data_IF_805216634047
#
_entry.id   IF_805216634047
#
_cell.length_a   1.000
_cell.length_b   1.000
_cell.length_c   1.000
_cell.angle_alpha   90.00
_cell.angle_beta   90.00
_cell.angle_gamma   90.00
#
_symmetry.space_group_name_H-M   'P 1'
#
loop_
_entity.id
_entity.type
_entity.pdbx_description
1 polymer ?
#
# COMPACT_ATOMS: atom_id res chain seq x y z
N UNK A 1 -18.46 -10.38 13.30
CA UNK A 1 -18.85 -11.97 13.97
C UNK A 1 -19.59 -13.02 12.53
N UNK A 2 -20.26 -12.04 11.82
CA UNK A 2 -21.30 -12.57 10.91
C UNK A 2 -20.80 -12.42 9.74
N UNK A 3 -19.99 -11.70 9.37
CA UNK A 3 -18.64 -11.36 8.16
C UNK A 3 -17.69 -13.06 8.00
N UNK A 4 -17.34 -13.02 8.94
CA UNK A 4 -16.37 -14.32 9.20
C UNK A 4 -16.39 -15.28 8.69
N UNK A 5 -18.32 -15.74 9.17
CA UNK A 5 -18.43 -17.27 8.74
C UNK A 5 -19.30 -16.86 7.49
N UNK A 6 -19.01 -15.86 7.09
CA UNK A 6 -20.02 -15.81 5.81
C UNK A 6 -18.26 -16.65 4.44
N UNK A 7 -17.33 -15.50 4.70
CA UNK A 7 -16.01 -15.72 4.29
C UNK A 7 -15.51 -16.94 4.22
N UNK A 8 -15.57 -17.70 5.53
CA UNK A 8 -15.05 -18.85 5.46
C UNK A 8 -16.10 -19.83 4.63
N UNK A 9 -17.04 -19.73 4.88
CA UNK A 9 -18.30 -20.87 3.79
C UNK A 9 -17.88 -20.53 2.10
N UNK A 10 -17.38 -19.51 1.81
CA UNK A 10 -17.13 -18.35 0.43
C UNK A 10 -16.17 -19.35 0.19
N UNK A 11 -14.83 -19.16 0.87
CA UNK A 11 -13.42 -19.85 1.02
C UNK A 11 -13.52 -21.12 0.45
N UNK A 12 -14.28 -21.97 1.36
CA UNK A 12 -14.90 -23.56 1.19
C UNK A 12 -15.50 -24.04 -0.01
N UNK A 13 -16.09 -22.98 -0.86
CA UNK A 13 -16.93 -23.03 -1.81
C UNK A 13 -15.90 -22.97 -2.96
N UNK A 14 -15.19 -21.87 -2.95
CA UNK A 14 -14.27 -21.74 -4.14
C UNK A 14 -13.20 -22.86 -4.24
N UNK A 15 -12.39 -23.39 -2.93
CA UNK A 15 -11.58 -24.21 -2.36
C UNK A 15 -12.15 -25.65 -3.20
N UNK A 16 -13.62 -26.16 -3.09
CA UNK A 16 -14.25 -27.19 -3.54
C UNK A 16 -14.68 -27.10 -5.12
N UNK A 17 -14.24 -25.79 -5.75
CA UNK A 17 -15.25 -25.60 -7.22
C UNK A 17 -13.99 -26.88 -8.12
N UNK A 18 -14.26 -26.41 -9.30
CA UNK A 18 -13.91 -26.98 -10.25
C UNK A 18 -12.70 -25.88 -10.85
N UNK A 19 -12.17 -25.31 -10.60
CA UNK A 19 -11.28 -24.22 -11.07
C UNK A 19 -10.17 -24.53 -11.01
N UNK A 20 -9.00 -23.68 -12.33
CA UNK A 20 -7.65 -24.54 -11.36
C UNK A 20 -6.88 -23.51 -10.16
N UNK A 21 -5.71 -24.28 -9.08
CA UNK A 21 -5.42 -23.77 -8.34
C UNK A 21 -5.31 -22.14 -8.34
N UNK A 22 -4.45 -21.78 -9.32
CA UNK A 22 -4.02 -20.30 -9.63
C UNK A 22 -5.35 -19.30 -9.51
N UNK A 23 -6.46 -20.00 -9.94
CA UNK A 23 -7.64 -19.02 -10.03
C UNK A 23 -8.47 -19.00 -8.48
N UNK A 24 -8.30 -20.04 -8.35
CA UNK A 24 -8.87 -20.70 -6.79
C UNK A 24 -7.96 -19.43 -5.76
N UNK A 25 -6.62 -19.36 -5.70
CA UNK A 25 -5.89 -18.15 -5.27
C UNK A 25 -5.84 -16.98 -5.49
N UNK A 26 -6.05 -16.61 -6.14
CA UNK A 26 -6.58 -15.16 -6.53
C UNK A 26 -7.95 -14.76 -5.90
N UNK A 27 -9.03 -15.49 -6.38
CA UNK A 27 -10.15 -15.45 -5.72
C UNK A 27 -10.29 -15.11 -4.37
N UNK A 28 -9.83 -16.25 -3.63
CA UNK A 28 -9.43 -16.12 -2.18
C UNK A 28 -8.96 -14.93 -1.70
N UNK A 29 -7.87 -14.77 -2.28
CA UNK A 29 -7.23 -13.44 -1.93
C UNK A 29 -7.67 -11.94 -2.47
N UNK A 30 -8.70 -12.44 -2.86
CA UNK A 30 -9.29 -11.14 -3.48
C UNK A 30 -10.84 -11.10 -2.49
N UNK A 31 -11.38 -11.96 -2.26
CA UNK A 31 -12.52 -12.08 -0.64
C UNK A 31 -11.40 -11.75 0.31
N UNK A 32 -10.43 -11.79 0.54
CA UNK A 32 -9.71 -11.38 2.02
C UNK A 32 -9.06 -10.16 2.29
N UNK A 33 -8.78 -10.04 0.98
CA UNK A 33 -8.30 -8.53 0.63
C UNK A 33 -9.32 -7.25 1.14
N UNK A 34 -10.98 -8.01 0.61
CA UNK A 34 -12.24 -6.69 0.68
C UNK A 34 -12.25 -7.21 2.51
N UNK A 35 -12.16 -8.12 3.06
CA UNK A 35 -12.03 -8.40 4.14
C UNK A 35 -11.67 -7.64 4.94
N UNK A 36 -10.39 -7.78 4.93
CA UNK A 36 -9.63 -6.78 5.88
C UNK A 36 -9.53 -5.51 5.40
N UNK A 37 -9.93 -5.06 4.78
CA UNK A 37 -10.10 -3.51 4.05
C UNK A 37 -11.32 -3.20 4.66
N UNK A 38 -12.96 -3.91 4.36
CA UNK A 38 -13.99 -3.69 4.93
C UNK A 38 -13.76 -3.62 7.35
N UNK A 39 -13.03 -4.55 7.31
CA UNK A 39 -12.97 -4.42 9.22
C UNK A 39 -12.23 -3.04 9.32
N UNK A 40 -11.43 -2.84 8.58
CA UNK A 40 -10.50 -1.62 9.03
C UNK A 40 -11.39 -0.22 8.81
N UNK A 41 -11.85 -0.28 7.51
CA UNK A 41 -12.10 0.71 7.16
C UNK A 41 -13.54 1.84 7.90
N UNK A 42 -14.84 0.55 7.98
CA UNK A 42 -16.09 0.98 8.57
C UNK A 42 -16.50 0.39 9.16
N UNK A 43 -16.72 0.23 10.62
CA UNK A 43 -17.44 -1.12 11.38
C UNK A 43 -18.71 -1.48 11.50
N UNK A 44 -19.63 -0.39 10.22
CA UNK A 44 -20.90 -0.79 9.74
C UNK A 44 -20.69 -1.67 8.22
N UNK A 45 -19.70 -1.21 8.02
CA UNK A 45 -20.01 -2.00 6.39
C UNK A 45 -19.57 -3.35 6.45
N UNK A 46 -20.81 -4.34 5.17
CA UNK A 46 -20.86 -5.56 5.47
C UNK A 46 -20.85 -6.00 4.20
N UNK A 47 -19.65 -6.77 4.04
CA UNK A 47 -19.78 -7.66 2.70
C UNK A 47 -20.70 -8.38 2.39
N UNK A 48 -21.65 -8.02 1.16
CA UNK A 48 -23.15 -8.82 1.05
C UNK A 48 -22.89 -9.92 0.01
N UNK A 49 -21.88 -9.85 -0.74
CA UNK A 49 -21.07 -10.99 -1.73
C UNK A 49 -19.80 -10.41 -2.20
N UNK A 50 -19.56 -11.20 -2.97
CA UNK A 50 -18.07 -11.75 -4.02
C UNK A 50 -17.68 -9.61 -4.25
N UNK A 51 -16.94 -8.70 -3.73
CA UNK A 51 -16.66 -7.59 -4.55
C UNK A 51 -17.68 -6.65 -4.64
N UNK A 52 -18.41 -6.94 -3.31
CA UNK A 52 -19.87 -5.55 -2.97
C UNK A 52 -19.68 -5.45 -1.24
N UNK A 53 -19.52 -4.55 -1.14
CA UNK A 53 -20.17 -4.33 0.35
C UNK A 53 -21.46 -3.22 0.47
N UNK A 54 -22.13 -3.23 1.96
CA UNK A 54 -23.14 -2.66 1.85
C UNK A 54 -22.91 -1.49 3.47
N UNK A 55 -23.05 -0.02 2.78
CA UNK A 55 -22.64 0.73 3.72
C UNK A 55 -23.72 1.65 4.12
N UNK A 56 -24.36 1.19 5.73
CA UNK A 56 -25.39 1.84 6.41
C UNK A 56 -24.82 3.23 6.84
N UNK A 57 -25.51 3.89 6.36
CA UNK A 57 -25.50 5.49 6.94
C UNK A 57 -25.75 5.74 8.28
N UNK A 58 -26.01 7.02 8.72
CA UNK A 58 -26.57 7.12 10.10
C UNK A 58 -28.05 6.78 10.40
N UNK A 59 -28.53 7.69 9.23
CA UNK A 59 -30.45 7.14 9.45
C UNK A 59 -30.74 5.59 9.03
N UNK A 60 -29.55 4.97 9.00
CA UNK A 60 -30.28 3.71 8.50
C UNK A 60 -30.32 3.18 6.78
N UNK A 61 -29.99 3.71 6.12
CA UNK A 61 -29.96 3.83 4.68
C UNK A 61 -28.81 3.03 4.03
N UNK A 62 -29.26 1.82 3.54
CA UNK A 62 -28.22 1.25 2.78
C UNK A 62 -28.10 1.38 1.65
N UNK A 63 -26.60 1.56 1.38
CA UNK A 63 -25.88 1.97 0.03
C UNK A 63 -25.59 0.74 -0.23
N UNK A 64 -25.58 0.01 -1.41
CA UNK A 64 -24.33 -1.15 -1.79
C UNK A 64 -23.31 -0.66 -2.86
N UNK A 65 -22.22 -0.97 -2.42
CA UNK A 65 -21.19 -0.56 -3.51
C UNK A 65 -20.07 -1.30 -3.97
N UNK A 66 -20.23 -1.44 -5.33
CA UNK A 66 -18.88 -2.35 -5.65
C UNK A 66 -17.61 -2.39 -5.80
N UNK A 67 -17.06 -3.11 -4.94
CA UNK A 67 -14.88 -2.68 -4.86
C UNK A 67 -14.72 -3.90 -5.70
N UNK A 68 -13.78 -3.65 -6.24
CA UNK A 68 -12.76 -4.17 -6.89
C UNK A 68 -11.35 -4.08 -5.93
N UNK A 69 -10.69 -5.23 -5.97
CA UNK A 69 -9.22 -4.99 -5.49
C UNK A 69 -7.89 -5.22 -6.41
N UNK A 70 -7.10 -4.86 -6.10
CA UNK A 70 -6.04 -5.01 -6.92
C UNK A 70 -5.01 -4.78 -6.64
N UNK A 71 -3.81 -5.97 -6.69
CA UNK A 71 -2.54 -5.84 -6.22
C UNK A 71 -1.47 -4.97 -6.92
N UNK A 72 -1.09 -4.05 -5.61
CA UNK A 72 0.23 -2.91 -6.28
C UNK A 72 1.56 -3.87 -6.25
N UNK A 73 1.77 -4.46 -7.43
CA UNK A 73 3.63 -4.81 -7.33
C UNK A 73 4.21 -3.51 -7.89
N UNK A 74 5.25 -3.76 -6.58
CA UNK A 74 6.18 -2.17 -7.15
C UNK A 74 7.33 -3.50 -8.16
N UNK A 75 7.49 -2.71 -8.82
CA UNK A 75 9.08 -3.18 -9.48
C UNK A 75 10.33 -2.97 -8.34
N UNK A 76 10.69 -4.07 -8.87
CA UNK A 76 12.21 -4.40 -7.49
C UNK A 76 13.01 -3.21 -8.29
N UNK A 77 12.56 -1.69 -7.11
CA UNK A 77 13.69 -0.44 -6.89
C UNK A 77 14.72 -0.84 -6.11
N UNK A 78 15.81 0.25 -6.23
CA UNK A 78 16.86 0.36 -5.60
C UNK A 78 16.08 -0.02 -3.66
N UNK A 79 16.85 -0.47 -2.58
CA UNK A 79 15.90 -0.49 -1.22
C UNK A 79 16.45 0.73 -0.98
N UNK A 80 15.14 1.28 -0.57
CA UNK A 80 15.11 2.84 -0.37
C UNK A 80 16.01 3.02 0.85
N UNK A 81 16.31 2.46 2.07
CA UNK A 81 17.01 2.35 3.55
C UNK A 81 18.38 2.25 2.82
N UNK A 82 19.20 1.68 1.83
CA UNK A 82 20.64 1.60 1.39
C UNK A 82 20.75 3.50 0.54
N UNK A 83 19.83 4.24 0.49
CA UNK A 83 20.42 5.66 0.05
C UNK A 83 20.58 6.53 1.69
N UNK A 84 19.22 5.99 2.58
CA UNK A 84 19.53 6.80 4.20
C UNK A 84 21.05 6.58 4.54
N UNK A 85 21.21 5.34 4.90
CA UNK A 85 22.48 4.63 4.92
C UNK A 85 23.78 5.19 4.71
N UNK A 86 24.01 5.57 3.22
CA UNK A 86 24.61 5.49 2.34
C UNK A 86 24.95 7.71 2.81
N UNK A 87 24.04 7.84 2.86
CA UNK A 87 23.72 9.32 3.03
C UNK A 87 24.51 9.65 4.38
N UNK A 88 24.32 8.82 5.54
CA UNK A 88 25.06 8.84 6.71
C UNK A 88 26.22 8.78 7.40
N UNK A 89 26.60 7.50 5.95
CA UNK A 89 27.82 7.08 5.71
C UNK A 89 29.06 8.29 5.48
N UNK A 90 27.96 9.31 4.17
CA UNK A 90 28.84 10.17 3.89
C UNK A 90 29.38 11.71 4.85
N UNK A 91 27.61 12.16 5.66
CA UNK A 91 27.80 12.96 6.96
C UNK A 91 28.90 12.18 7.60
N UNK A 92 29.09 11.37 8.47
CA UNK A 92 30.28 10.97 8.95
C UNK A 92 31.64 10.95 8.58
N UNK A 93 32.09 10.21 7.69
CA UNK A 93 33.24 9.95 6.67
C UNK A 93 33.92 11.38 7.20
N UNK A 94 33.29 12.75 6.83
CA UNK A 94 34.17 13.87 7.12
C UNK A 94 34.03 14.26 8.86
N UNK A 95 33.74 13.58 10.00
CA UNK A 95 33.81 14.09 11.33
C UNK A 95 35.00 12.82 12.18
N UNK A 96 35.61 12.84 11.28
CA UNK A 96 37.56 12.04 11.32
C UNK A 96 36.70 11.05 12.44
N UNK A 97 37.99 10.36 13.00
CA UNK A 97 38.37 9.02 13.26
C UNK A 97 37.76 8.35 14.15
N UNK A 98 36.78 9.24 15.07
CA UNK A 98 36.13 8.88 16.13
C UNK A 98 35.22 8.06 16.16
N UNK A 99 34.66 8.04 14.87
CA UNK A 99 33.21 7.21 15.05
C UNK A 99 33.81 6.22 13.84
N UNK A 100 35.34 6.10 13.25
CA UNK A 100 35.62 4.79 12.51
C UNK A 100 35.07 3.12 13.37
N UNK A 101 34.25 2.52 12.49
CA UNK A 101 33.33 1.34 13.19
C UNK A 101 32.73 1.06 12.03
N UNK A 102 32.42 -0.64 11.93
CA UNK A 102 31.11 -1.16 11.11
C UNK A 102 30.28 -1.23 11.92
N UNK A 103 29.14 -0.42 11.83
CA UNK A 103 27.80 -0.67 12.88
C UNK A 103 26.38 -1.80 11.87
N UNK A 104 26.55 -2.19 12.79
CA UNK A 104 25.43 -2.73 12.24
C UNK A 104 24.08 -2.90 12.98
N UNK A 105 22.95 -2.14 12.41
CA UNK A 105 21.79 -1.39 12.16
C UNK A 105 20.81 -2.26 12.52
N UNK A 106 19.87 -2.99 13.14
CA UNK A 106 18.94 -3.51 13.49
C UNK A 106 17.77 -2.91 13.73
N UNK A 107 16.49 -2.94 13.08
CA UNK A 107 15.70 -2.32 12.87
C UNK A 107 14.36 -3.08 13.50
N UNK A 108 13.48 -2.60 13.42
CA UNK A 108 11.95 -2.59 14.29
C UNK A 108 11.02 -2.99 13.14
N UNK A 109 10.02 -3.40 13.36
CA UNK A 109 9.10 -3.86 12.45
C UNK A 109 8.17 -2.61 12.68
N UNK A 110 8.27 -2.20 11.77
CA UNK A 110 7.25 -1.01 11.45
C UNK A 110 5.79 -0.91 11.03
N UNK A 111 5.21 -0.01 12.99
CA UNK A 111 3.42 -0.09 12.54
C UNK A 111 2.47 0.69 11.63
N UNK A 112 3.44 1.48 10.86
CA UNK A 112 3.00 2.22 9.53
C UNK A 112 3.74 2.26 8.30
N UNK A 113 3.32 2.46 7.71
CA UNK A 113 4.62 3.38 6.35
C UNK A 113 5.17 4.38 6.70
N UNK A 114 6.33 4.53 5.92
CA UNK A 114 6.94 5.66 6.09
C UNK A 114 6.76 6.57 4.93
N UNK A 115 6.71 7.87 5.61
CA UNK A 115 6.94 9.27 4.67
C UNK A 115 7.78 10.27 5.00
N UNK A 116 8.35 11.16 4.12
CA UNK A 116 9.22 12.12 4.17
C UNK A 116 9.59 12.44 5.29
N UNK A 117 9.09 12.70 6.31
CA UNK A 117 9.14 13.10 7.86
C UNK A 117 9.76 12.01 8.22
N UNK A 118 9.08 11.15 8.74
CA UNK A 118 9.64 9.61 8.99
C UNK A 118 10.43 9.17 8.41
N UNK A 119 10.93 9.27 7.04
CA UNK A 119 12.57 8.88 6.89
C UNK A 119 13.57 9.52 7.25
N UNK A 120 13.35 10.83 8.02
CA UNK A 120 14.29 12.07 8.52
C UNK A 120 14.27 11.50 9.92
N UNK A 121 13.73 11.35 10.57
CA UNK A 121 13.41 10.73 11.94
C UNK A 121 14.14 9.78 11.92
N UNK A 122 13.69 8.80 11.15
CA UNK A 122 14.59 7.55 11.15
C UNK A 122 16.16 8.09 10.75
N UNK A 123 16.38 8.63 10.16
CA UNK A 123 17.94 8.94 10.04
C UNK A 123 18.66 9.86 11.32
N UNK A 124 17.84 10.67 11.57
CA UNK A 124 18.46 11.09 12.90
C UNK A 124 18.06 10.62 14.26
N UNK A 125 17.43 9.30 14.27
CA UNK A 125 17.47 8.16 15.22
C UNK A 125 18.77 6.83 15.00
N UNK A 126 19.19 7.16 13.80
CA UNK A 126 20.41 6.42 13.33
C UNK A 126 21.70 7.29 13.80
N UNK A 127 22.05 8.24 13.13
CA UNK A 127 22.67 9.23 13.91
C UNK A 127 23.06 9.29 15.24
N UNK A 128 22.02 9.54 15.75
CA UNK A 128 22.10 9.99 17.36
C UNK A 128 22.61 8.91 18.27
N UNK A 129 21.83 7.42 17.76
CA UNK A 129 22.53 5.91 18.12
C UNK A 129 23.93 5.72 18.21
N UNK A 130 24.39 6.13 16.91
CA UNK A 130 26.19 5.72 16.69
C UNK A 130 26.55 7.08 17.58
N UNK A 131 25.91 8.20 17.77
CA UNK A 131 26.64 9.35 18.87
C UNK A 131 26.83 9.20 19.64
N UNK A 132 26.34 7.77 20.46
CA UNK A 132 25.80 7.58 22.21
C UNK A 132 24.97 8.33 22.48
N UNK A 133 24.11 9.16 22.09
CA UNK A 133 22.57 10.20 22.54
C UNK A 133 21.59 9.49 22.86
N UNK A 134 21.31 10.27 24.10
CA UNK A 134 19.91 9.44 24.73
C UNK A 134 18.50 10.16 24.10
N UNK A 135 18.22 9.16 23.11
CA UNK A 135 16.61 9.32 22.71
C UNK A 135 15.72 8.60 22.68
N UNK A 136 14.21 8.69 22.46
CA UNK A 136 13.79 7.43 22.10
C UNK A 136 13.65 7.19 20.52
N UNK A 137 13.73 5.72 20.76
CA UNK A 137 13.88 4.96 19.65
C UNK A 137 12.59 4.53 19.12
N UNK A 138 12.29 4.81 18.36
CA UNK A 138 10.65 4.58 17.47
C UNK A 138 11.20 3.66 16.06
N UNK A 139 12.16 3.70 15.31
CA UNK A 139 12.43 2.50 13.93
C UNK A 139 13.75 1.73 14.72
N UNK A 140 14.69 2.20 14.98
CA UNK A 140 15.77 1.70 15.71
C UNK A 140 15.41 1.29 16.45
N UNK A 141 15.78 -0.61 17.11
CA UNK A 141 16.11 -1.75 17.77
C UNK A 141 16.96 -1.70 18.50
N UNK A 142 18.55 -1.75 17.39
CA UNK A 142 19.56 -1.75 17.91
C UNK A 142 20.62 -1.71 17.30
N UNK A 143 22.04 -0.95 17.53
CA UNK A 143 22.88 -0.65 16.94
C UNK A 143 24.55 -0.84 17.70
N UNK A 144 24.70 -1.86 16.75
CA UNK A 144 26.09 -3.04 17.28
C UNK A 144 27.36 -1.83 16.72
N UNK A 145 28.35 -1.74 17.22
CA UNK A 145 29.75 -1.30 16.62
C UNK A 145 30.30 -2.50 16.93
N UNK A 146 31.06 -2.54 15.50
CA UNK A 146 32.59 -3.67 15.60
C UNK A 146 33.64 -2.72 15.01
N UNK A 147 34.39 -3.24 15.76
CA UNK A 147 35.72 -2.55 14.92
C UNK A 147 36.35 -2.81 13.66
N UNK A 148 36.63 -1.45 12.67
CA UNK A 148 36.69 -1.39 11.46
C UNK A 148 37.85 -0.01 11.29
N UNK A 149 38.49 0.18 9.87
CA UNK A 149 39.39 1.09 10.06
C UNK A 149 38.50 2.12 9.18
N UNK A 150 37.09 1.92 8.89
CA UNK A 150 36.66 2.88 7.97
C UNK A 150 35.40 2.60 8.39
N UNK A 151 34.02 4.14 8.54
CA UNK A 151 32.75 4.09 9.08
C UNK A 151 31.91 3.03 7.80
N UNK A 152 31.14 2.58 8.34
CA UNK A 152 30.42 1.79 7.40
C UNK A 152 28.92 1.41 8.34
N UNK A 153 28.03 1.11 8.11
CA UNK A 153 26.59 0.88 8.16
C UNK A 153 25.94 -0.20 7.37
N UNK A 154 26.11 -1.16 8.29
CA UNK A 154 25.05 -2.49 7.71
C UNK A 154 24.03 -2.47 8.10
N UNK A 155 23.58 -3.15 6.94
CA UNK A 155 21.68 -3.39 7.18
C UNK A 155 21.82 -4.67 6.65
N UNK A 156 20.77 -5.54 7.55
CA UNK A 156 21.27 -6.92 6.96
C UNK A 156 19.95 -7.38 6.21
N UNK A 157 18.59 -6.84 6.78
CA UNK A 157 17.19 -7.91 6.33
C UNK A 157 16.44 -7.03 6.05
N UNK A 158 16.77 -5.58 6.31
CA UNK A 158 15.53 -4.62 6.25
C UNK A 158 15.95 -4.45 4.94
N UNK A 159 14.63 -4.47 3.80
CA UNK A 159 14.04 -3.84 2.60
C UNK A 159 12.86 -2.96 2.91
N UNK A 160 13.25 -2.05 2.31
CA UNK A 160 11.83 -1.05 2.08
C UNK A 160 11.38 -0.09 0.88
N UNK A 161 10.60 -0.55 0.17
CA UNK A 161 10.36 -0.13 -0.88
C UNK A 161 9.45 1.03 -1.41
N UNK A 162 9.76 1.95 -2.33
CA UNK A 162 9.06 3.49 -2.99
C UNK A 162 8.02 3.05 -3.89
N UNK A 163 6.92 3.61 -2.59
CA UNK A 163 5.30 3.35 -3.60
C UNK A 163 5.45 4.74 -4.23
N UNK A 164 5.63 4.98 -5.89
CA UNK A 164 4.98 6.37 -5.85
C UNK A 164 4.19 6.24 -6.67
N UNK A 165 3.73 7.97 -6.99
CA UNK A 165 2.48 8.27 -7.86
C UNK A 165 1.87 7.62 -9.23
N UNK A 166 3.08 7.66 -9.67
CA UNK A 166 3.08 6.82 -11.31
C UNK A 166 2.70 4.99 -10.76
N UNK A 167 2.98 4.47 -10.11
CA UNK A 167 2.79 3.42 -9.35
C UNK A 167 1.16 3.10 -9.13
N UNK A 168 0.85 4.29 -8.41
CA UNK A 168 -0.53 3.81 -8.49
C UNK A 168 -1.33 4.71 -9.45
N UNK A 169 -0.93 5.32 -10.41
CA UNK A 169 -1.86 6.09 -11.76
C UNK A 169 -2.03 4.72 -12.44
N UNK A 170 -0.56 3.66 -12.72
CA UNK A 170 -0.74 2.59 -13.17
C UNK A 170 -1.35 1.37 -13.51
N UNK A 171 -1.82 1.15 -11.85
CA UNK A 171 -2.74 0.33 -11.31
C UNK A 171 -4.28 0.76 -12.05
N UNK A 172 -4.74 1.99 -11.86
CA UNK A 172 -5.48 2.65 -12.14
C UNK A 172 -6.11 2.44 -13.40
N UNK A 173 -5.13 3.02 -13.74
CA UNK A 173 -5.36 2.46 -15.70
C UNK A 173 -5.70 1.02 -15.98
N UNK A 174 -5.09 0.17 -15.62
CA UNK A 174 -5.54 -1.24 -15.65
C UNK A 174 -7.11 -1.39 -15.23
N UNK A 175 -7.22 -0.70 -14.43
CA UNK A 175 -8.67 -1.17 -13.74
C UNK A 175 -9.51 -0.02 -14.20
N UNK A 176 -9.07 0.55 -15.60
CA UNK A 176 -9.78 1.59 -16.08
C UNK A 176 -11.30 0.89 -17.28
N UNK A 177 -10.81 -0.52 -17.68
CA UNK A 177 -12.00 -0.79 -18.49
C UNK A 177 -12.90 -1.96 -17.28
N UNK A 178 -12.91 -2.03 -15.72
CA UNK A 178 -14.06 -3.02 -14.94
C UNK A 178 -14.92 -1.62 -14.55
N UNK A 179 -14.72 -0.40 -15.31
CA UNK A 179 -15.66 0.66 -14.89
C UNK A 179 -16.86 -0.12 -15.33
N UNK A 180 -18.16 0.11 -14.33
CA UNK A 180 -19.78 -0.49 -14.62
C UNK A 180 -20.27 1.14 -14.54
N UNK A 181 -21.63 0.98 -15.19
CA UNK A 181 -22.57 2.46 -15.26
C UNK A 181 -23.00 2.44 -13.25
N UNK A 182 -22.41 1.49 -12.30
CA UNK A 182 -22.71 1.56 -11.10
C UNK A 182 -21.32 2.18 -10.19
N UNK A 183 -21.87 2.61 -9.38
CA UNK A 183 -20.91 3.10 -8.18
C UNK A 183 -19.81 2.24 -7.76
N UNK A 184 -18.98 2.43 -8.43
CA UNK A 184 -17.55 1.22 -8.06
C UNK A 184 -16.23 1.86 -7.71
N UNK A 185 -15.55 1.35 -6.26
CA UNK A 185 -14.58 1.57 -5.42
C UNK A 185 -13.23 0.72 -5.66
N UNK A 186 -12.19 1.31 -6.03
CA UNK A 186 -10.55 0.37 -6.20
C UNK A 186 -10.22 0.38 -4.88
N UNK A 187 -9.62 -0.63 -4.35
CA UNK A 187 -9.22 -0.97 -2.94
C UNK A 187 -7.75 -1.18 -4.06
N UNK A 188 -6.80 -0.45 -4.05
CA UNK A 188 -5.46 -1.05 -4.48
C UNK A 188 -4.52 -1.82 -3.28
N UNK A 189 -4.21 -2.65 -3.40
CA UNK A 189 -3.84 -3.49 -1.98
C UNK A 189 -1.88 -3.74 -1.84
N UNK A 190 -1.50 -3.01 -1.13
CA UNK A 190 0.14 -3.35 -0.64
C UNK A 190 0.05 -4.51 0.63
N UNK A 191 1.30 -5.23 -0.07
CA UNK A 191 1.62 -6.60 0.37
C UNK A 191 3.01 -6.41 0.76
N UNK A 192 3.23 -6.55 1.88
CA UNK A 192 5.07 -6.65 2.38
C UNK A 192 5.31 -8.34 1.61
N UNK A 193 4.71 -9.15 1.68
CA UNK A 193 4.99 -10.42 1.67
C UNK A 193 5.53 -10.64 -0.39
N UNK A 194 4.48 -10.40 -0.95
CA UNK A 194 4.37 -10.29 -2.40
C UNK A 194 5.35 -9.36 -2.80
N UNK A 195 5.50 -8.23 -2.16
CA UNK A 195 6.86 -7.33 -2.60
C UNK A 195 8.18 -7.48 -2.19
N UNK A 196 8.34 -8.74 -1.04
CA UNK A 196 9.55 -9.18 -0.40
C UNK A 196 10.04 -7.72 0.20
N UNK A 197 9.07 -7.27 0.76
CA UNK A 197 10.13 -6.04 1.68
C UNK A 197 9.11 -6.31 3.03
N UNK A 198 10.09 -5.59 3.91
CA UNK A 198 8.98 -5.51 5.35
C UNK A 198 8.40 -3.81 5.47
N UNK A 199 8.55 -2.98 4.55
CA UNK A 199 7.77 -1.75 4.91
C UNK A 199 7.77 -0.95 3.31
N UNK A 200 7.28 0.22 3.27
CA UNK A 200 7.04 0.85 2.10
C UNK A 200 7.24 2.35 2.47
N UNK A 201 7.80 3.29 1.78
CA UNK A 201 7.87 4.81 1.81
C UNK A 201 6.82 4.88 0.67
N UNK A 202 6.05 5.67 1.77
CA UNK A 202 4.72 6.96 0.52
C UNK A 202 4.91 7.63 -0.28
N UNK A 203 5.45 8.03 -1.16
CA UNK A 203 5.48 9.35 -1.75
C UNK A 203 4.36 10.38 -1.37
N UNK A 204 5.03 11.93 -0.66
CA UNK A 204 3.63 12.55 0.06
C UNK A 204 2.83 12.81 -1.45
N UNK A 205 3.06 13.04 -2.91
CA UNK A 205 2.56 13.34 -3.85
C UNK A 205 1.41 12.36 -3.99
N UNK A 206 1.23 11.20 -3.60
CA UNK A 206 -0.16 10.09 -3.42
C UNK A 206 -1.21 10.57 -2.61
N UNK A 207 -0.76 11.23 -1.82
CA UNK A 207 -1.93 11.69 -0.32
C UNK A 207 -2.13 13.35 -0.93
N UNK A 208 -1.33 13.31 -2.04
CA UNK A 208 -1.78 15.35 -2.00
C UNK A 208 -2.28 15.42 -3.66
N UNK A 209 -1.56 14.58 -4.43
CA UNK A 209 -2.14 15.11 -5.85
C UNK A 209 -3.73 14.45 -6.26
N UNK A 210 -3.99 14.73 -7.15
CA UNK A 210 -5.21 13.82 -7.55
C UNK A 210 -5.15 12.98 -8.90
N UNK A 211 -5.75 11.69 -8.64
CA UNK A 211 -5.46 11.00 -9.64
C UNK A 211 -7.19 11.02 -10.85
N UNK A 212 -6.67 10.69 -11.70
CA UNK A 212 -7.70 10.52 -12.51
C UNK A 212 -7.86 9.33 -12.98
N UNK A 213 -9.61 9.18 -12.46
CA UNK A 213 -9.86 7.71 -12.69
C UNK A 213 -11.49 8.04 -12.63
N UNK A 214 -12.11 7.14 -13.12
CA UNK A 214 -13.80 6.60 -12.73
C UNK A 214 -14.15 6.55 -12.03
N UNK A 215 -13.22 5.77 -11.10
CA UNK A 215 -13.82 5.21 -9.76
C UNK A 215 -14.15 6.39 -9.05
N UNK A 216 -15.34 6.17 -8.14
CA UNK A 216 -16.18 7.03 -6.93
C UNK A 216 -14.85 7.14 -5.97
N UNK A 217 -14.15 6.50 -5.79
CA UNK A 217 -13.74 5.84 -4.44
C UNK A 217 -12.00 5.46 -4.90
N UNK A 218 -10.92 5.95 -4.88
CA UNK A 218 -10.09 4.68 -4.70
C UNK A 218 -8.67 5.01 -3.25
N UNK A 219 -8.63 3.79 -2.90
CA UNK A 219 -7.89 3.34 -1.44
C UNK A 219 -6.72 3.16 -2.14
N UNK A 220 -5.57 3.08 -1.39
CA UNK A 220 -4.21 2.44 -1.23
C UNK A 220 -4.31 1.98 0.60
N UNK A 221 -4.58 0.70 0.19
CA UNK A 221 -4.42 0.02 1.32
C UNK A 221 -3.26 -1.28 1.49
N UNK A 222 -2.52 -0.61 2.74
CA UNK A 222 -1.46 -1.88 3.25
C UNK A 222 -1.97 -2.82 4.11
N UNK A 223 -1.78 -4.15 3.39
CA UNK A 223 -2.13 -5.35 4.07
C UNK A 223 -1.65 -5.62 5.68
N UNK A 224 -0.63 -5.10 5.53
CA UNK A 224 0.20 -5.29 6.94
C UNK A 224 0.20 -4.76 8.18
N UNK A 225 0.39 -3.12 7.78
CA UNK A 225 0.48 -2.82 8.98
C UNK A 225 -0.79 -1.97 8.78
N UNK A 226 -2.06 -2.37 8.20
CA UNK A 226 -3.62 -2.19 8.48
C UNK A 226 -4.06 -0.31 7.93
N UNK A 227 -3.34 0.27 7.42
CA UNK A 227 -2.98 1.15 7.12
C UNK A 227 -3.98 1.67 5.60
N UNK A 228 -5.08 2.87 6.08
CA UNK A 228 -5.79 2.88 4.66
C UNK A 228 -5.27 4.25 4.46
N UNK A 229 -5.05 4.50 3.14
CA UNK A 229 -5.24 5.94 2.63
C UNK A 229 -6.39 6.24 1.48
N UNK A 230 -7.25 6.94 1.95
CA UNK A 230 -8.10 7.31 0.56
C UNK A 230 -7.37 8.53 -0.20
N UNK A 231 -7.73 8.47 -1.43
CA UNK A 231 -6.54 9.29 -2.98
C UNK A 231 -7.25 9.87 -2.81
N UNK A 232 -6.76 11.17 -3.02
CA UNK A 232 -7.78 12.19 -3.91
C UNK A 232 -8.31 11.83 -5.49
N UNK A 233 -9.43 11.95 -5.73
CA UNK A 233 -9.57 11.52 -7.05
C UNK A 233 -10.20 12.85 -8.08
N UNK A 234 -10.09 12.68 -9.49
CA UNK A 234 -10.63 13.66 -10.11
C UNK A 234 -11.07 13.15 -11.44
N UNK A 235 -12.89 12.94 -11.15
CA UNK A 235 -13.68 12.08 -12.20
C UNK A 235 -13.44 12.72 -13.25
N UNK A 236 -13.26 11.76 -14.53
CA UNK A 236 -13.28 12.03 -15.94
C UNK A 236 -14.26 12.43 -16.06
N UNK A 237 -14.76 13.52 -15.92
CA UNK A 237 -15.56 14.50 -16.73
C UNK A 237 -15.75 14.15 -18.14
N UNK A 238 -16.70 13.40 -18.76
CA UNK A 238 -17.00 12.95 -20.73
C UNK A 238 -15.75 12.75 -21.70
N UNK A 239 -14.99 11.46 -21.60
CA UNK A 239 -14.57 11.49 -23.17
C UNK A 239 -16.06 10.70 -23.98
N UNK A 240 -16.42 11.17 -24.21
CA UNK A 240 -17.05 10.76 -25.63
C UNK A 240 -16.86 10.02 -25.99
N UNK A 241 -17.47 8.50 -26.33
CA UNK A 241 -16.68 7.43 -27.13
C UNK A 241 -16.95 7.79 -28.31
N UNK A 242 -15.58 8.69 -28.95
CA UNK A 242 -15.33 9.06 -30.46
C UNK A 242 -16.17 7.55 -31.56
N UNK A 243 -17.04 7.30 -31.66
CA UNK A 243 -17.66 6.21 -33.09
C UNK A 243 -18.43 5.08 -32.77
N UNK A 244 -19.53 5.39 -32.91
CA UNK A 244 -20.94 4.98 -33.62
C UNK A 244 -21.90 6.26 -34.04
N UNK A 245 -22.31 6.83 -35.21
CA UNK A 245 -22.84 7.76 -35.82
C UNK A 245 -24.61 6.58 -35.35
N UNK A 246 -25.52 7.99 -34.93
CA UNK A 246 -26.30 7.44 -34.50
C UNK A 246 -27.06 7.58 -36.21
N UNK A 247 -27.72 6.64 -36.35
CA UNK A 247 -28.42 6.60 -37.94
C UNK A 247 -30.02 6.85 -37.49
N UNK A 248 -30.21 8.03 -37.56
CA UNK A 248 -31.66 8.70 -37.61
C UNK A 248 -32.22 7.59 -38.66
N UNK A 249 -33.01 6.82 -38.10
CA UNK A 249 -34.13 6.47 -39.18
C UNK A 249 -35.46 7.39 -38.81
N UNK A 250 -35.28 8.55 -39.27
CA UNK A 250 -36.43 9.43 -39.79
C UNK A 250 -38.33 8.24 -40.57
N UNK A 251 -38.95 8.35 -39.82
CA UNK A 251 -40.63 8.44 -40.54
C UNK A 251 -40.53 8.64 -41.87
N UNK A 252 -40.91 8.32 -42.73
CA UNK A 252 -41.41 8.49 -43.34
C UNK A 252 -42.88 7.69 -44.28
#
# INVERSE_FOLDING_TARGET
MKSIQSIERWITAIESSKQETCAKEQEIKAIVDLWKFTDLYDNRAIITQKGEIQLEDVDGLAEKVSVVTSDLFLTPKENAISKILSEIEAEFSELGARYKGLYNVEFRNPEANFDATEILKLKSEIISGIKGEVILFKYVERIRKLPSSEFRIVNRDFKMLECTYEDVQNIINQNYLLQSDQKQWLVIVLSAIDNNCRSFIIDEAIKTAAFSSGFEKIFLFDFYTSEIIELNVMTQIGMAIKGVPLVASGVA
#
